data_IF_586422689080
#
_entry.id   IF_586422689080
#
_cell.length_a   1.000
_cell.length_b   1.000
_cell.length_c   1.000
_cell.angle_alpha   90.00
_cell.angle_beta   90.00
_cell.angle_gamma   90.00
#
_symmetry.space_group_name_H-M   'P 1'
#
loop_
_entity.id
_entity.type
_entity.pdbx_description
1 polymer ?
#
# COMPACT_ATOMS: atom_id res chain seq x y z
N UNK A 1 13.27 -10.96 15.20
CA UNK A 1 13.60 -12.25 14.67
C UNK A 1 13.64 -12.18 12.90
N UNK A 2 14.38 -12.50 11.52
CA UNK A 2 14.21 -12.74 10.70
C UNK A 2 13.05 -12.99 10.26
N UNK A 3 11.78 -13.49 10.88
CA UNK A 3 10.65 -13.78 10.06
C UNK A 3 9.99 -12.95 9.44
N UNK A 4 10.14 -11.40 10.18
CA UNK A 4 8.45 -10.34 9.65
C UNK A 4 9.07 -10.10 8.61
N UNK A 5 8.60 -10.40 7.90
CA UNK A 5 8.01 -10.26 5.94
C UNK A 5 7.46 -9.30 5.81
N UNK A 6 7.95 -8.40 4.37
CA UNK A 6 6.22 -8.14 3.43
C UNK A 6 6.40 -8.59 2.67
N UNK A 7 5.02 -8.93 2.43
CA UNK A 7 5.06 -9.67 0.71
C UNK A 7 4.96 -8.53 -0.30
N UNK A 8 4.90 -8.61 -1.30
CA UNK A 8 5.04 -7.60 -2.80
C UNK A 8 3.85 -7.17 -2.67
N UNK A 9 3.62 -6.06 -2.86
CA UNK A 9 2.85 -4.96 -3.17
C UNK A 9 3.44 -3.58 -3.16
N UNK A 10 2.42 -2.67 -3.76
CA UNK A 10 2.47 -1.28 -3.60
C UNK A 10 1.38 -0.76 -2.61
N UNK A 11 1.77 0.30 -2.14
CA UNK A 11 0.50 0.82 -1.54
C UNK A 11 -0.37 2.18 -2.26
N UNK A 12 -1.76 1.91 -1.93
CA UNK A 12 -2.79 2.09 -2.74
C UNK A 12 -2.80 3.69 -3.17
N UNK A 13 -2.39 4.16 -4.11
CA UNK A 13 -2.48 5.58 -4.13
C UNK A 13 -3.49 6.58 -3.64
N UNK A 14 -4.79 6.22 -4.05
CA UNK A 14 -6.01 6.48 -3.48
C UNK A 14 -5.64 7.53 -2.18
N UNK A 15 -5.37 6.07 -0.90
CA UNK A 15 -5.05 7.04 0.22
C UNK A 15 -4.10 7.89 0.34
N UNK A 16 -3.03 8.12 -0.61
CA UNK A 16 -1.86 8.77 -0.77
C UNK A 16 -2.16 9.98 -1.33
N UNK A 17 -1.86 11.46 -0.60
CA UNK A 17 -1.81 12.53 -1.59
C UNK A 17 -1.14 12.47 -3.02
N UNK A 18 -2.05 12.52 -4.03
CA UNK A 18 -1.53 12.47 -5.16
C UNK A 18 -0.28 13.26 -5.39
N UNK A 19 0.90 12.47 -5.99
CA UNK A 19 2.03 12.93 -5.75
C UNK A 19 3.15 12.98 -4.83
N UNK A 20 2.57 12.96 -3.45
CA UNK A 20 3.11 12.54 -2.58
C UNK A 20 4.65 11.66 -1.99
N UNK A 21 5.58 11.90 -1.76
CA UNK A 21 6.51 10.39 -1.39
C UNK A 21 6.19 9.61 -0.16
N UNK A 22 6.27 8.20 -0.24
CA UNK A 22 6.37 7.76 0.72
C UNK A 22 7.84 7.32 1.55
N UNK A 23 8.27 7.24 2.52
CA UNK A 23 9.23 7.80 3.62
C UNK A 23 9.27 6.74 4.39
N UNK A 24 10.40 5.73 4.58
CA UNK A 24 10.77 4.38 4.89
C UNK A 24 12.34 4.98 6.02
N UNK A 25 11.75 5.11 6.83
CA UNK A 25 12.97 5.11 8.09
C UNK A 25 13.10 4.11 8.55
N UNK A 26 14.80 3.12 8.71
CA UNK A 26 14.76 2.10 9.51
C UNK A 26 15.93 2.36 10.52
N UNK A 27 15.27 1.71 11.32
CA UNK A 27 15.94 1.27 12.77
C UNK A 27 16.47 -0.31 13.46
N UNK A 28 17.08 -0.38 14.00
CA UNK A 28 17.61 -1.74 13.99
C UNK A 28 18.87 -2.46 12.99
N UNK A 29 18.53 -3.71 13.06
CA UNK A 29 19.58 -4.63 11.83
C UNK A 29 18.63 -4.35 10.60
N UNK A 30 19.59 -4.54 9.50
CA UNK A 30 20.10 -4.59 8.03
C UNK A 30 19.17 -5.18 7.55
N UNK A 31 17.44 -4.86 6.51
CA UNK A 31 17.14 -5.83 5.37
C UNK A 31 17.35 -5.64 4.25
N UNK A 32 17.12 -6.38 3.16
CA UNK A 32 17.24 -5.48 2.13
C UNK A 32 15.84 -5.82 1.38
N UNK A 33 15.65 -3.90 1.06
CA UNK A 33 14.47 -3.64 0.36
C UNK A 33 14.47 -4.74 -1.28
N UNK A 34 13.71 -4.74 -1.64
CA UNK A 34 13.21 -5.25 -2.71
C UNK A 34 12.19 -4.12 -4.08
N UNK A 35 12.56 -4.09 -5.06
CA UNK A 35 11.65 -3.52 -6.03
C UNK A 35 11.78 -4.81 -7.35
N UNK A 36 10.23 -4.60 -7.82
CA UNK A 36 10.26 -5.74 -8.66
C UNK A 36 8.96 -4.59 -9.35
N UNK A 37 9.91 -4.30 -10.75
CA UNK A 37 8.92 -3.60 -11.97
C UNK A 37 7.44 -4.36 -12.12
N UNK A 38 6.11 -3.85 -11.98
CA UNK A 38 5.33 -4.14 -12.47
C UNK A 38 4.81 -4.69 -13.79
N UNK A 39 5.53 -3.94 -14.85
CA UNK A 39 5.31 -4.56 -16.35
C UNK A 39 6.53 -5.26 -17.05
N UNK A 40 7.72 -4.83 -16.55
CA UNK A 40 8.88 -4.86 -16.93
C UNK A 40 9.44 -6.17 -16.32
N UNK A 41 9.08 -7.24 -17.20
CA UNK A 41 9.63 -8.94 -16.23
C UNK A 41 10.81 -8.60 -16.11
N UNK A 42 11.27 -9.40 -14.82
CA UNK A 42 12.75 -9.63 -14.49
C UNK A 42 13.56 -8.29 -14.08
N UNK A 43 13.21 -7.28 -14.57
CA UNK A 43 13.12 -5.76 -13.88
C UNK A 43 13.32 -5.88 -12.66
N UNK A 44 14.13 -5.94 -11.60
CA UNK A 44 13.98 -6.05 -10.00
C UNK A 44 15.70 -4.87 -9.43
N UNK A 45 15.44 -4.53 -8.49
CA UNK A 45 16.55 -3.80 -8.15
C UNK A 45 16.38 -4.40 -5.98
N UNK A 46 17.60 -4.64 -5.84
CA UNK A 46 17.65 -5.31 -4.53
C UNK A 46 18.97 -4.23 -3.45
N UNK A 47 18.35 -3.45 -2.35
CA UNK A 47 19.19 -2.27 -1.57
C UNK A 47 19.09 -2.83 -0.18
N UNK A 48 20.24 -2.62 0.55
CA UNK A 48 20.12 -2.89 2.14
C UNK A 48 19.44 -1.42 2.65
N UNK A 49 18.79 -1.37 3.60
CA UNK A 49 18.64 -0.40 4.76
C UNK A 49 19.31 -0.55 5.87
N UNK A 50 20.13 -0.03 5.93
CA UNK A 50 20.90 0.24 7.30
C UNK A 50 20.08 0.57 7.94
N UNK A 51 20.89 0.44 9.56
CA UNK A 51 20.21 1.21 10.67
C UNK A 51 20.48 2.67 10.58
N UNK A 52 19.27 3.55 10.94
CA UNK A 52 19.34 5.08 11.07
C UNK A 52 19.90 6.00 9.38
N UNK A 53 19.25 4.21 8.30
CA UNK A 53 18.26 4.82 6.98
C UNK A 53 17.63 5.75 6.70
N UNK A 54 17.27 6.19 5.63
CA UNK A 54 15.76 7.05 4.74
C UNK A 54 15.97 6.44 3.71
N UNK A 55 14.73 5.45 3.43
CA UNK A 55 14.46 5.32 1.84
C UNK A 55 13.33 6.49 1.53
N UNK A 56 13.22 6.89 0.19
CA UNK A 56 12.17 7.78 -0.30
C UNK A 56 11.60 7.07 -1.89
N UNK A 57 10.47 6.72 -1.70
CA UNK A 57 9.87 6.39 -2.44
C UNK A 57 8.59 7.26 -3.07
N UNK A 58 8.62 7.44 -4.26
CA UNK A 58 8.51 8.67 -5.37
C UNK A 58 6.96 7.90 -5.46
N UNK A 59 6.00 8.70 -5.69
CA UNK A 59 4.65 8.26 -6.10
C UNK A 59 4.17 7.65 -7.27
N UNK A 60 4.99 7.80 -8.31
CA UNK A 60 5.25 7.41 -9.39
C UNK A 60 5.72 5.88 -9.34
N UNK A 61 6.65 5.57 -8.46
CA UNK A 61 7.76 4.18 -8.61
C UNK A 61 6.72 3.75 -7.81
N UNK A 62 5.94 3.73 -6.69
CA UNK A 62 5.36 3.11 -5.83
C UNK A 62 4.16 2.51 -6.76
N UNK A 63 3.94 3.46 -7.58
CA UNK A 63 2.34 2.94 -8.85
C UNK A 63 3.58 1.93 -9.73
N UNK A 64 4.75 1.87 -10.03
CA UNK A 64 5.18 1.29 -11.26
C UNK A 64 5.87 -0.13 -10.60
N UNK A 65 6.35 0.12 -9.50
CA UNK A 65 6.68 -1.48 -8.79
C UNK A 65 6.03 -1.43 -7.80
N UNK A 66 6.38 -3.12 -7.31
CA UNK A 66 5.99 -3.80 -5.96
C UNK A 66 7.19 -3.66 -5.19
N UNK A 67 7.34 -3.29 -3.86
CA UNK A 67 8.29 -3.47 -2.61
C UNK A 67 7.84 -4.60 -2.05
N UNK A 68 8.74 -4.72 -1.25
CA UNK A 68 8.73 -6.25 -0.77
C UNK A 68 10.15 -6.40 0.53
N UNK A 69 10.28 -6.57 1.88
CA UNK A 69 11.01 -6.98 2.06
C UNK A 69 10.62 -8.43 2.74
N UNK A 70 11.64 -9.42 1.97
CA UNK A 70 11.90 -10.84 1.96
C UNK A 70 12.13 -11.54 3.20
N UNK A 71 11.59 -12.69 4.45
CA UNK A 71 12.15 -13.26 4.83
C UNK A 71 13.89 -13.52 4.92
N UNK A 72 14.89 -13.49 5.69
CA UNK A 72 16.23 -13.95 5.31
C UNK A 72 16.35 -15.16 6.19
N UNK A 73 15.95 -15.94 4.84
CA UNK A 73 16.38 -17.65 5.82
C UNK A 73 18.02 -18.01 5.77
N UNK A 74 19.05 -17.52 5.59
CA UNK A 74 20.67 -18.05 5.69
C UNK A 74 20.58 -17.90 7.20
N UNK A 75 21.94 -18.71 7.32
CA UNK A 75 21.83 -19.28 8.81
C UNK A 75 22.81 -17.95 9.14
N UNK A 76 22.84 -17.87 10.53
CA UNK A 76 23.66 -17.21 11.15
C UNK A 76 24.87 -16.91 10.80
N UNK A 77 25.65 -17.80 10.66
CA UNK A 77 27.06 -17.46 9.84
C UNK A 77 27.38 -17.08 8.38
N UNK A 78 26.21 -17.11 7.92
CA UNK A 78 26.32 -16.18 6.25
C UNK A 78 25.52 -14.61 6.59
N UNK A 79 25.14 -14.30 7.56
CA UNK A 79 25.05 -13.01 7.57
C UNK A 79 25.44 -12.35 8.23
N UNK A 80 26.01 -11.11 7.62
CA UNK A 80 26.73 -9.41 8.35
C UNK A 80 26.81 -9.27 9.13
N UNK A 81 27.35 -8.82 10.38
CA UNK A 81 27.23 -8.47 11.77
C UNK A 81 26.18 -7.30 11.92
N UNK A 82 25.52 -6.57 10.78
CA UNK A 82 24.64 -5.77 10.95
C UNK A 82 23.31 -6.05 10.77
N UNK A 83 23.48 -6.93 9.92
CA UNK A 83 21.71 -8.03 10.09
C UNK A 83 21.74 -8.68 11.23
N UNK A 84 23.09 -9.15 12.16
CA UNK A 84 22.93 -9.69 13.37
C UNK A 84 22.57 -8.50 14.25
N UNK A 85 23.23 -7.42 14.27
CA UNK A 85 23.13 -6.33 15.08
C UNK A 85 21.31 -6.16 15.64
N UNK A 86 21.39 -5.52 17.12
CA UNK A 86 20.02 -5.46 17.94
C UNK A 86 19.32 -6.58 17.70
N UNK A 87 19.90 -8.52 17.66
CA UNK A 87 19.27 -9.65 18.07
C UNK A 87 18.76 -9.25 16.88
N UNK A 88 18.59 -9.29 15.52
CA UNK A 88 18.95 -9.23 14.02
C UNK A 88 16.99 -8.78 14.24
N UNK A 89 16.91 -8.07 15.08
CA UNK A 89 15.12 -6.83 14.89
C UNK A 89 15.66 -5.38 14.17
N UNK A 90 14.37 -5.33 13.37
CA UNK A 90 14.53 -4.05 12.75
C UNK A 90 13.27 -3.51 12.70
N UNK A 91 12.72 -2.28 13.31
CA UNK A 91 12.12 -1.24 13.36
C UNK A 91 11.93 -0.26 11.80
N UNK A 92 10.39 -0.46 11.58
CA UNK A 92 10.45 0.50 10.34
C UNK A 92 9.41 1.16 10.73
N UNK A 93 9.62 2.34 10.51
CA UNK A 93 8.71 3.76 10.47
C UNK A 93 8.15 3.86 9.32
N UNK A 94 6.92 3.66 8.29
CA UNK A 94 6.58 4.42 7.34
C UNK A 94 5.81 5.48 6.70
N UNK A 95 5.98 6.48 6.56
CA UNK A 95 5.37 8.13 6.48
C UNK A 95 4.68 8.14 5.36
N UNK A 96 3.78 8.42 5.50
CA UNK A 96 3.24 8.78 4.08
C UNK A 96 2.34 10.49 4.59
N UNK A 97 1.95 11.04 3.53
CA UNK A 97 0.74 12.20 3.66
C UNK A 97 -0.58 11.27 2.92
N UNK A 98 -1.13 11.05 4.15
CA UNK A 98 -2.66 10.81 4.06
C UNK A 98 -4.07 11.66 3.27
N UNK A 99 -4.60 11.39 2.51
CA UNK A 99 -5.39 12.34 1.70
C UNK A 99 -6.95 11.49 2.01
N UNK A 100 -7.02 10.50 2.57
CA UNK A 100 -8.54 9.75 2.59
C UNK A 100 -8.55 9.74 4.11
N UNK A 101 -9.75 9.94 4.35
CA UNK A 101 -10.33 9.91 6.08
C UNK A 101 -11.01 9.65 6.70
N UNK A 102 -11.43 8.81 7.50
CA UNK A 102 -12.87 8.12 8.07
C UNK A 102 -13.26 9.18 9.26
N UNK A 103 -14.36 9.64 8.61
CA UNK A 103 -15.37 10.76 9.79
C UNK A 103 -15.68 9.64 11.03
N UNK A 104 -15.48 9.65 12.27
CA UNK A 104 -15.87 8.90 13.30
C UNK A 104 -17.08 8.98 13.59
N UNK A 105 -17.88 10.03 13.53
CA UNK A 105 -19.33 10.14 14.15
C UNK A 105 -20.32 9.17 13.02
N UNK A 106 -20.34 9.42 11.70
CA UNK A 106 -21.08 8.81 10.51
C UNK A 106 -20.30 7.60 10.42
N UNK A 107 -19.12 7.00 10.27
CA UNK A 107 -18.68 5.95 9.79
C UNK A 107 -18.11 6.47 8.35
N UNK A 108 -18.17 7.17 7.68
CA UNK A 108 -17.95 7.39 6.25
C UNK A 108 -16.72 7.97 5.97
N UNK A 109 -16.46 7.69 4.71
CA UNK A 109 -14.96 8.03 4.06
C UNK A 109 -15.08 9.90 3.67
N UNK A 110 -14.44 10.60 3.81
CA UNK A 110 -14.03 11.99 2.86
C UNK A 110 -12.52 12.50 2.75
N UNK A 111 -12.44 12.96 1.88
CA UNK A 111 -10.99 13.55 1.49
C UNK A 111 -10.95 12.73 -0.04
N UNK A 112 -9.69 12.85 -0.58
CA UNK A 112 -9.12 12.10 -1.67
C UNK A 112 -9.75 11.36 -2.39
N UNK A 113 -10.00 10.30 -1.74
CA UNK A 113 -10.10 8.82 -2.18
C UNK A 113 -11.95 8.73 -2.19
N UNK A 114 -12.59 9.45 -1.11
CA UNK A 114 -13.44 9.62 -0.96
C UNK A 114 -14.72 10.32 -1.67
N UNK A 115 -16.06 10.19 -2.03
CA UNK A 115 -16.83 10.15 -3.02
C UNK A 115 -17.53 12.30 -2.76
N UNK A 116 -17.09 12.17 -1.15
CA UNK A 116 -16.94 13.43 -0.56
C UNK A 116 -15.75 13.82 -0.28
N UNK A 117 -15.36 15.27 -0.71
CA UNK A 117 -13.85 16.11 -0.56
C UNK A 117 -13.96 16.30 0.72
N UNK A 118 -15.00 16.88 1.42
CA UNK A 118 -15.11 17.77 2.59
C UNK A 118 -16.23 16.96 3.73
N UNK A 119 -15.82 16.91 5.00
CA UNK A 119 -17.03 16.56 5.67
C UNK A 119 -17.64 17.66 5.65
N UNK A 120 -17.99 18.61 5.54
CA UNK A 120 -19.17 19.65 5.07
C UNK A 120 -19.98 18.84 3.67
N UNK A 121 -19.19 18.46 3.03
CA UNK A 121 -20.37 17.85 1.77
C UNK A 121 -20.58 16.43 1.92
N UNK A 122 -19.98 16.02 3.20
CA UNK A 122 -20.87 14.27 3.72
C UNK A 122 -22.01 14.85 4.31
N UNK A 123 -22.00 15.78 5.22
CA UNK A 123 -23.11 15.98 6.25
C UNK A 123 -24.50 16.40 5.45
N UNK A 124 -24.20 17.03 4.49
CA UNK A 124 -25.56 17.84 4.00
C UNK A 124 -26.16 16.70 2.86
N UNK A 125 -25.79 15.66 2.64
CA UNK A 125 -26.41 14.86 1.66
C UNK A 125 -27.01 13.71 2.30
N UNK A 126 -28.54 13.23 2.06
CA UNK A 126 -28.75 12.31 2.25
C UNK A 126 -28.57 10.98 1.98
N UNK A 127 -28.41 9.65 2.69
CA UNK A 127 -27.77 8.56 2.20
C UNK A 127 -28.46 8.08 1.39
N UNK A 128 -28.13 8.66 -0.24
CA UNK A 128 -28.36 7.42 -1.12
C UNK A 128 -28.00 6.06 -1.22
N UNK A 129 -28.49 5.40 -1.86
CA UNK A 129 -28.19 3.94 -1.31
C UNK A 129 -27.04 3.87 -2.34
N UNK A 130 -25.99 3.34 -1.48
CA UNK A 130 -24.34 2.78 -1.73
C UNK A 130 -24.91 1.63 -2.87
N UNK A 131 -24.77 2.43 -4.47
CA UNK A 131 -23.95 1.29 -5.64
C UNK A 131 -22.58 0.96 -4.75
N UNK A 132 -22.17 -0.71 -5.60
CA UNK A 132 -21.27 -1.47 -5.32
C UNK A 132 -19.66 -1.17 -5.13
N UNK A 133 -19.26 0.18 -4.32
CA UNK A 133 -18.48 0.80 -4.20
C UNK A 133 -16.92 0.06 -3.65
N UNK A 134 -17.50 -1.03 -2.82
CA UNK A 134 -16.25 -1.91 -2.67
C UNK A 134 -15.88 -2.77 -4.18
N UNK A 135 -17.04 -3.06 -4.80
CA UNK A 135 -16.14 -4.00 -5.92
C UNK A 135 -16.03 -3.24 -6.83
N UNK A 136 -16.36 -2.01 -6.72
CA UNK A 136 -15.62 -1.10 -8.12
C UNK A 136 -14.42 -0.34 -7.49
N UNK A 137 -13.59 -0.32 -6.50
CA UNK A 137 -12.50 -0.29 -5.51
C UNK A 137 -12.12 -1.40 -6.10
N UNK A 138 -12.51 -2.48 -5.72
CA UNK A 138 -11.45 -3.45 -5.91
C UNK A 138 -11.02 -3.24 -7.63
N UNK A 139 -11.67 -3.26 -8.40
CA UNK A 139 -11.43 -3.43 -10.19
C UNK A 139 -10.60 -2.35 -10.62
N UNK A 140 -11.04 -1.03 -9.46
CA UNK A 140 -10.11 0.39 -9.78
C UNK A 140 -8.64 0.02 -8.89
N UNK A 141 -8.55 -0.46 -7.87
CA UNK A 141 -6.79 -1.07 -7.89
C UNK A 141 -6.31 -2.09 -8.35
N UNK A 142 -7.38 -3.07 -8.97
CA UNK A 142 -6.96 -4.57 -9.61
C UNK A 142 -6.01 -3.44 -10.66
N UNK A 143 -6.83 -2.69 -11.12
CA UNK A 143 -6.52 -2.31 -12.68
C UNK A 143 -5.12 -1.20 -12.46
N UNK A 144 -4.65 -0.65 -11.36
CA UNK A 144 -4.02 0.37 -10.89
C UNK A 144 -2.60 -0.50 -10.97
N UNK A 145 -2.56 -1.71 -10.21
CA UNK A 145 -1.58 -2.70 -10.36
C UNK A 145 -1.32 -3.06 -11.68
N UNK A 146 -2.36 -3.83 -12.56
CA UNK A 146 -1.93 -4.01 -13.87
C UNK A 146 -1.11 -3.34 -15.01
N UNK A 147 -2.07 -1.87 -15.28
CA UNK A 147 -1.77 -0.78 -15.84
C UNK A 147 -0.38 0.30 -15.51
N UNK A 148 -0.46 0.48 -14.19
CA UNK A 148 0.72 1.21 -13.54
C UNK A 148 0.75 2.17 -14.60
N UNK A 149 1.82 2.52 -14.91
CA UNK A 149 2.28 3.46 -16.26
C UNK A 149 1.15 3.75 -17.17
N UNK A 150 0.13 3.28 -17.20
CA UNK A 150 -1.28 3.82 -18.20
C UNK A 150 -1.86 3.81 -17.30
N UNK A 151 -1.94 3.64 -15.85
CA UNK A 151 -3.14 4.00 -15.06
C UNK A 151 -3.46 5.71 -15.23
N UNK A 152 -4.67 5.75 -15.53
CA UNK A 152 -5.64 7.00 -15.11
C UNK A 152 -5.82 7.39 -14.11
N UNK A 153 -5.64 7.58 -13.08
CA UNK A 153 -5.85 8.15 -11.51
C UNK A 153 -7.18 8.80 -11.58
N UNK A 154 -7.48 9.90 -12.48
CA UNK A 154 -8.28 10.83 -12.14
C UNK A 154 -9.97 10.06 -12.88
N UNK A 155 -9.44 9.28 -14.19
CA UNK A 155 -10.32 7.94 -14.93
C UNK A 155 -10.76 7.25 -13.91
N UNK A 156 -9.73 6.49 -13.19
CA UNK A 156 -10.10 5.69 -12.23
C UNK A 156 -10.73 5.71 -10.79
N UNK A 157 -9.85 7.07 -9.86
CA UNK A 157 -10.20 7.12 -8.76
C UNK A 157 -10.90 8.53 -8.28
N UNK A 158 -10.68 9.38 -9.26
CA UNK A 158 -11.47 10.75 -9.70
C UNK A 158 -12.47 10.85 -8.72
N UNK A 159 -13.63 9.89 -8.90
CA UNK A 159 -15.19 10.03 -8.47
C UNK A 159 -15.04 9.71 -7.13
N UNK A 160 -14.50 9.14 -6.51
CA UNK A 160 -13.94 8.70 -5.43
C UNK A 160 -14.85 7.08 -4.41
N UNK A 161 -14.81 7.17 -3.49
CA UNK A 161 -15.12 5.50 -3.50
C UNK A 161 -16.35 5.99 -1.83
N UNK A 162 -17.20 5.20 -1.18
CA UNK A 162 -17.55 5.12 -0.22
C UNK A 162 -17.40 3.84 0.20
N UNK A 163 -16.03 3.14 0.58
CA UNK A 163 -15.58 1.33 0.81
C UNK A 163 -14.88 1.87 1.99
N UNK A 164 -14.76 0.96 3.27
CA UNK A 164 -14.10 1.19 4.75
C UNK A 164 -12.84 0.09 4.12
N UNK A 165 -13.28 -1.19 3.61
CA UNK A 165 -12.35 -2.22 3.81
C UNK A 165 -13.09 -3.07 2.47
N UNK A 166 -11.75 -3.78 2.01
CA UNK A 166 -12.55 -5.36 1.40
C UNK A 166 -13.19 -5.83 2.16
N UNK A 167 -14.38 -6.07 2.26
CA UNK A 167 -14.70 -7.79 2.61
C UNK A 167 -14.25 -8.77 1.77
N UNK A 168 -12.96 -9.63 2.08
CA UNK A 168 -12.82 -10.41 1.19
C UNK A 168 -13.71 -11.13 0.46
N UNK A 169 -13.99 -10.91 -0.89
CA UNK A 169 -15.01 -11.64 -1.36
C UNK A 169 -14.90 -12.95 -1.49
N UNK A 170 -13.63 -13.48 -0.95
CA UNK A 170 -13.52 -15.33 -0.64
C UNK A 170 -14.61 -15.84 0.04
N UNK A 171 -15.82 -15.59 0.38
CA UNK A 171 -16.44 -16.12 1.59
C UNK A 171 -17.78 -16.74 0.26
N UNK A 172 -17.82 -16.31 -1.03
CA UNK A 172 -19.12 -16.41 -1.92
C UNK A 172 -18.89 -17.96 -2.63
N UNK A 173 -17.17 -17.69 -3.13
CA UNK A 173 -16.97 -18.46 -4.36
C UNK A 173 -16.75 -20.21 -3.59
N UNK A 174 -16.44 -20.20 -2.66
CA UNK A 174 -16.58 -21.96 -1.80
C UNK A 174 -18.07 -22.72 -1.69
N UNK A 175 -19.17 -21.68 -1.67
CA UNK A 175 -20.55 -22.84 -1.77
C UNK A 175 -21.40 -23.31 -3.15
N UNK A 176 -20.23 -23.25 -4.35
CA UNK A 176 -20.75 -24.08 -5.26
C UNK A 176 -19.79 -25.65 -6.21
N UNK A 177 -18.99 -25.57 -5.49
CA UNK A 177 -18.29 -26.79 -5.52
C UNK A 177 -19.15 -27.74 -4.44
N UNK A 178 -20.14 -28.58 -4.77
CA UNK A 178 -20.13 -29.61 -4.07
C UNK A 178 -21.40 -30.28 -5.34
#
# INVERSE_FOLDING_TARGET
NSKDNIVEHSDKTLDILLGSNIVNYSLGAVRTMTLINKRQYGVRQEFKLPHNSLFILGWQTNREWYHAIRPDKRLSSEKDSDELAFYGERISLTLRNVATFINRRTGLIYGQGARYKTIAEQINKSFDEYENDEMDMVFAFSAENRQSSEFDWNLNYGRGFNALNFKVLNSQNNKRRK
#
